data_IF_763483115991
#
_entry.id   IF_763483115991
#
_cell.length_a   1.000
_cell.length_b   1.000
_cell.length_c   1.000
_cell.angle_alpha   90.00
_cell.angle_beta   90.00
_cell.angle_gamma   90.00
#
_symmetry.space_group_name_H-M   'P 1'
#
loop_
_entity.id
_entity.type
_entity.pdbx_description
1 polymer ?
#
# COMPACT_ATOMS: atom_id res chain seq x y z
N UNK A 1 18.60 -18.38 -2.94
CA UNK A 1 17.45 -18.45 -2.93
C UNK A 1 16.45 -19.50 -3.02
N UNK A 2 14.98 -19.40 -2.68
CA UNK A 2 13.79 -20.22 -2.91
C UNK A 2 13.06 -19.07 -3.80
N UNK A 3 12.87 -19.16 -4.93
CA UNK A 3 11.75 -18.37 -5.71
C UNK A 3 10.36 -19.31 -6.63
N UNK A 4 9.01 -19.13 -6.56
CA UNK A 4 7.91 -19.83 -6.55
C UNK A 4 8.34 -20.06 -7.71
N UNK A 5 7.56 -21.58 -8.39
CA UNK A 5 7.84 -22.22 -10.26
C UNK A 5 6.44 -21.50 -10.57
N UNK A 6 5.55 -20.78 -9.90
CA UNK A 6 4.86 -20.14 -10.77
C UNK A 6 4.90 -18.84 -11.19
N UNK A 7 4.70 -18.01 -10.38
CA UNK A 7 4.80 -16.36 -10.01
C UNK A 7 6.59 -16.36 -10.00
N UNK A 8 6.96 -14.95 -9.28
CA UNK A 8 8.79 -14.85 -9.35
C UNK A 8 8.66 -14.35 -7.56
N UNK A 9 7.74 -14.56 -6.78
CA UNK A 9 8.27 -14.17 -5.05
C UNK A 9 9.31 -14.92 -4.63
N UNK A 10 10.08 -14.72 -4.42
CA UNK A 10 11.07 -14.82 -3.20
C UNK A 10 10.86 -15.87 -1.91
N UNK A 11 11.42 -16.56 -1.66
CA UNK A 11 10.68 -17.05 0.01
C UNK A 11 11.25 -16.04 1.29
N UNK A 12 11.65 -14.97 1.29
CA UNK A 12 11.91 -14.38 2.20
C UNK A 12 11.27 -12.91 2.27
N UNK A 13 10.00 -12.99 1.68
CA UNK A 13 9.32 -11.90 1.69
C UNK A 13 9.04 -11.61 3.50
N UNK A 14 8.69 -10.51 3.39
CA UNK A 14 8.37 -9.83 5.50
C UNK A 14 7.19 -10.47 5.49
N UNK A 15 6.34 -10.73 4.90
CA UNK A 15 4.93 -11.01 5.46
C UNK A 15 5.11 -12.73 5.05
N UNK A 16 5.76 -13.36 5.41
CA UNK A 16 6.33 -14.67 5.13
C UNK A 16 5.38 -15.40 3.98
N UNK A 17 5.91 -16.25 3.07
CA UNK A 17 5.32 -17.34 2.32
C UNK A 17 5.74 -18.43 2.37
N UNK A 18 4.32 -19.24 2.38
CA UNK A 18 5.15 -20.85 2.38
C UNK A 18 4.95 -21.35 0.98
N UNK A 19 5.65 -22.04 0.94
CA UNK A 19 5.71 -23.14 -0.22
C UNK A 19 5.22 -24.77 -0.53
N UNK A 20 4.73 -25.12 -1.29
CA UNK A 20 4.38 -26.35 -1.59
C UNK A 20 4.88 -27.29 -2.22
N UNK A 21 5.03 -28.12 -2.33
CA UNK A 21 6.08 -29.60 -2.65
C UNK A 21 6.57 -29.23 -4.13
N UNK A 22 5.26 -28.42 -5.43
CA UNK A 22 5.78 -28.20 -6.18
C UNK A 22 6.38 -26.84 -6.51
N UNK A 23 6.90 -26.17 -5.56
CA UNK A 23 7.47 -24.88 -5.15
C UNK A 23 6.61 -23.99 -5.44
N UNK A 24 5.14 -24.10 -5.55
CA UNK A 24 4.00 -22.84 -5.74
C UNK A 24 3.83 -22.40 -4.55
N UNK A 25 4.09 -20.97 -4.44
CA UNK A 25 3.86 -20.33 -3.29
C UNK A 25 2.23 -20.09 -2.66
N UNK A 26 1.96 -20.37 -1.48
CA UNK A 26 0.97 -19.90 -0.75
C UNK A 26 0.30 -18.40 -1.47
N UNK A 27 0.62 -17.33 -2.01
CA UNK A 27 -0.31 -16.24 -2.57
C UNK A 27 -0.05 -16.71 -3.70
N UNK A 28 0.20 -17.61 -4.13
CA UNK A 28 -0.31 -18.01 -5.73
C UNK A 28 -2.01 -19.43 -5.57
N UNK A 29 -1.73 -19.75 -4.60
CA UNK A 29 -2.52 -21.06 -4.32
C UNK A 29 -3.83 -20.11 -3.23
N UNK A 30 -3.83 -19.33 -2.75
CA UNK A 30 -5.20 -18.51 -1.99
C UNK A 30 -5.57 -17.49 -3.41
N UNK A 31 -5.04 -17.14 -4.15
CA UNK A 31 -5.90 -16.48 -5.70
C UNK A 31 -6.23 -17.58 -6.43
N UNK A 32 -5.91 -18.80 -6.54
CA UNK A 32 -7.05 -19.76 -7.04
C UNK A 32 -7.91 -19.44 -6.47
N UNK A 33 -8.14 -19.53 -5.06
CA UNK A 33 -10.11 -19.31 -4.89
C UNK A 33 -10.50 -18.16 -5.79
N UNK A 34 -10.21 -17.62 -6.04
CA UNK A 34 -10.94 -16.04 -6.55
C UNK A 34 -11.67 -16.74 -8.27
N UNK A 35 -11.32 -18.10 -8.38
CA UNK A 35 -11.52 -18.27 -9.71
C UNK A 35 -13.14 -19.88 -9.11
N UNK A 36 -13.21 -20.17 -7.61
CA UNK A 36 -13.76 -21.05 -6.97
C UNK A 36 -15.29 -20.21 -6.53
N UNK A 37 -15.10 -19.00 -5.93
CA UNK A 37 -15.44 -18.36 -4.95
C UNK A 37 -16.91 -18.00 -5.54
N UNK A 38 -17.99 -17.69 -5.14
CA UNK A 38 -19.39 -17.53 -5.63
C UNK A 38 -19.24 -16.04 -5.03
N UNK A 39 -18.80 -15.22 -5.65
CA UNK A 39 -18.41 -13.29 -5.45
C UNK A 39 -19.75 -12.91 -5.07
N UNK A 40 -20.78 -13.62 -6.03
CA UNK A 40 -22.59 -12.68 -6.00
C UNK A 40 -22.94 -12.88 -4.42
N UNK A 41 -22.58 -14.39 -4.09
CA UNK A 41 -23.39 -14.54 -2.91
C UNK A 41 -22.44 -13.92 -1.75
N UNK A 42 -20.91 -13.71 -2.02
CA UNK A 42 -20.69 -13.28 -0.84
C UNK A 42 -20.78 -11.46 -1.12
N UNK A 43 -20.58 -11.28 -2.28
CA UNK A 43 -21.27 -9.89 -1.61
C UNK A 43 -22.80 -9.56 -1.47
N UNK A 44 -23.73 -10.36 -1.47
CA UNK A 44 -25.14 -10.24 -0.58
C UNK A 44 -24.89 -10.59 0.63
N UNK A 45 -23.88 -11.53 0.98
CA UNK A 45 -23.42 -11.45 2.92
C UNK A 45 -22.83 -9.80 2.90
N UNK A 46 -21.84 -9.12 2.24
CA UNK A 46 -21.41 -7.65 2.77
C UNK A 46 -22.47 -7.19 2.55
N UNK A 47 -23.59 -7.00 1.36
CA UNK A 47 -24.85 -5.72 1.68
C UNK A 47 -25.31 -6.28 2.98
N UNK A 48 -25.60 -7.52 3.40
CA UNK A 48 -26.49 -7.65 4.53
C UNK A 48 -25.72 -7.11 5.70
N UNK A 49 -24.60 -7.87 6.04
CA UNK A 49 -23.48 -7.46 7.13
C UNK A 49 -23.99 -5.15 7.12
N UNK A 50 -23.31 -4.88 6.27
CA UNK A 50 -23.33 -3.39 6.13
C UNK A 50 -24.91 -3.08 6.24
N UNK A 51 -25.83 -3.59 5.95
CA UNK A 51 -27.25 -2.46 6.15
C UNK A 51 -27.62 -2.98 7.92
N UNK A 52 -26.84 -3.47 8.50
CA UNK A 52 -27.04 -3.42 10.01
C UNK A 52 -26.59 -1.88 10.67
N UNK A 53 -25.23 -1.29 9.94
CA UNK A 53 -24.66 0.04 10.21
C UNK A 53 -25.03 0.95 9.37
N UNK A 54 -26.15 1.34 8.62
CA UNK A 54 -27.20 2.23 8.24
C UNK A 54 -27.51 3.30 9.60
N UNK A 55 -27.05 4.21 9.51
CA UNK A 55 -27.53 5.36 10.56
C UNK A 55 -29.28 5.81 10.20
N UNK A 56 -29.99 5.79 10.79
CA UNK A 56 -31.71 5.52 11.03
C UNK A 56 -31.97 7.19 11.36
N UNK A 57 -31.17 7.79 11.58
CA UNK A 57 -31.35 9.17 12.22
C UNK A 57 -30.97 10.45 11.19
N UNK A 58 -29.93 9.76 10.29
CA UNK A 58 -29.30 10.30 9.08
C UNK A 58 -28.51 12.03 9.73
N UNK A 59 -27.97 11.77 11.14
CA UNK A 59 -27.45 12.79 11.99
C UNK A 59 -26.23 12.13 11.81
N UNK A 60 -25.43 11.02 11.69
CA UNK A 60 -24.29 10.68 11.66
C UNK A 60 -23.70 10.03 10.60
N UNK A 61 -22.62 9.33 10.35
CA UNK A 61 -22.19 8.60 9.20
C UNK A 61 -22.10 6.88 9.23
N UNK A 62 -22.22 6.51 8.75
CA UNK A 62 -22.54 4.68 8.51
C UNK A 62 -21.24 3.92 8.29
N UNK A 63 -20.36 4.73 8.29
CA UNK A 63 -18.87 3.97 8.37
C UNK A 63 -17.79 4.92 8.25
N UNK A 64 -16.98 4.41 8.19
CA UNK A 64 -15.68 5.30 7.88
C UNK A 64 -14.62 4.71 6.89
N UNK A 65 -14.35 5.52 5.90
CA UNK A 65 -13.55 5.02 4.49
C UNK A 65 -12.49 5.91 4.29
N UNK A 66 -10.78 5.02 4.50
CA UNK A 66 -9.35 5.45 4.56
C UNK A 66 -9.37 5.93 3.51
N UNK A 67 -9.09 7.41 2.76
CA UNK A 67 -8.38 7.34 1.56
C UNK A 67 -7.49 8.18 1.43
N UNK A 68 -6.95 7.47 -0.02
CA UNK A 68 -5.89 8.31 -0.27
C UNK A 68 -5.87 9.29 -1.72
N UNK A 69 -6.84 9.46 -2.40
CA UNK A 69 -7.30 9.86 -4.19
C UNK A 69 -6.35 9.06 -4.76
N UNK A 70 -5.54 7.85 -4.41
CA UNK A 70 -4.44 6.84 -5.10
C UNK A 70 -5.36 5.52 -4.85
N UNK A 71 -4.82 4.28 -5.22
CA UNK A 71 -4.55 3.21 -5.34
C UNK A 71 -6.20 2.63 -5.20
N UNK A 72 -6.66 1.80 -4.79
CA UNK A 72 -8.30 1.16 -5.15
C UNK A 72 -9.36 2.69 -4.43
N UNK A 73 -8.98 3.53 -3.69
CA UNK A 73 -9.45 4.70 -3.16
C UNK A 73 -11.19 5.09 -3.69
N UNK A 74 -10.94 5.17 -5.42
CA UNK A 74 -12.29 5.74 -6.10
C UNK A 74 -13.36 4.37 -5.92
N UNK A 75 -13.02 3.42 -6.01
CA UNK A 75 -13.29 1.86 -6.13
C UNK A 75 -14.06 1.53 -5.07
N UNK A 76 -13.36 1.98 -3.69
CA UNK A 76 -13.92 1.75 -2.83
C UNK A 76 -15.16 2.61 -2.09
N UNK A 77 -14.96 3.54 -2.47
CA UNK A 77 -15.83 5.05 -2.36
C UNK A 77 -17.06 4.94 -3.26
N UNK A 78 -16.66 4.56 -4.37
CA UNK A 78 -17.49 3.71 -5.58
C UNK A 78 -18.81 2.88 -4.75
N UNK A 79 -18.16 1.66 -4.54
CA UNK A 79 -18.43 1.00 -3.52
C UNK A 79 -19.34 0.81 -2.93
N UNK A 80 -18.76 1.87 -1.87
CA UNK A 80 -19.95 2.21 -0.82
C UNK A 80 -20.62 3.42 -0.68
N UNK A 81 -20.65 3.89 -1.83
CA UNK A 81 -21.84 4.91 -1.90
C UNK A 81 -23.43 4.12 -2.91
N UNK A 82 -22.31 3.60 -4.31
CA UNK A 82 -23.54 3.16 -5.04
C UNK A 82 -24.06 2.37 -5.15
N UNK A 83 -23.19 0.68 -4.67
CA UNK A 83 -23.38 -0.16 -4.30
C UNK A 83 -24.00 -0.84 -3.03
N UNK A 84 -23.52 -0.25 -1.97
CA UNK A 84 -23.92 -0.51 -0.40
C UNK A 84 -24.72 0.96 0.26
N UNK A 85 -25.08 1.76 -0.61
CA UNK A 85 -25.97 2.81 -0.41
C UNK A 85 -25.55 3.29 1.42
N UNK A 86 -24.48 3.02 1.50
CA UNK A 86 -23.95 3.90 3.05
C UNK A 86 -23.17 5.37 2.45
N UNK A 87 -23.52 5.76 3.55
CA UNK A 87 -22.91 7.59 3.86
C UNK A 87 -21.95 7.77 4.80
N UNK A 88 -20.64 7.46 4.48
CA UNK A 88 -19.16 7.18 4.93
C UNK A 88 -18.50 8.37 5.04
N UNK A 89 -17.76 8.72 6.40
CA UNK A 89 -16.95 9.91 6.77
C UNK A 89 -15.56 9.47 5.54
N UNK A 90 -14.84 10.00 4.84
CA UNK A 90 -13.84 9.74 4.54
C UNK A 90 -12.61 10.24 5.71
N UNK A 91 -11.46 9.35 5.64
CA UNK A 91 -10.35 9.95 6.54
C UNK A 91 -8.93 9.58 6.23
N UNK A 92 -8.53 10.61 5.62
CA UNK A 92 -6.77 10.41 5.01
C UNK A 92 -5.81 11.30 6.18
N UNK A 93 -4.71 10.67 5.91
CA UNK A 93 -3.62 11.21 6.58
C UNK A 93 -2.73 11.97 5.81
N UNK A 94 -1.98 12.66 6.05
CA UNK A 94 -1.02 13.46 5.30
C UNK A 94 0.10 12.96 5.43
N UNK A 95 0.65 12.52 3.52
CA UNK A 95 2.00 11.59 3.79
C UNK A 95 3.29 12.75 3.38
N UNK A 96 2.90 14.13 3.76
CA UNK A 96 3.85 15.21 3.57
C UNK A 96 4.58 14.74 1.93
N UNK A 97 4.59 13.70 1.78
CA UNK A 97 5.38 13.34 -0.15
C UNK A 97 4.38 13.35 -1.14
N UNK A 98 3.39 14.47 -1.20
CA UNK A 98 1.97 13.95 -2.51
C UNK A 98 2.72 14.97 -3.23
N UNK A 99 2.08 14.14 -4.70
CA UNK A 99 2.39 15.28 -5.91
C UNK A 99 1.27 15.51 -5.43
N UNK A 100 1.58 16.77 -6.34
CA UNK A 100 -0.13 17.43 -7.23
C UNK A 100 -1.18 16.87 -7.54
N UNK A 101 -1.27 15.22 -8.44
CA UNK A 101 -2.20 14.81 -8.82
C UNK A 101 -2.66 14.05 -8.02
N UNK A 102 -1.81 13.91 -6.90
CA UNK A 102 -2.77 13.22 -5.70
C UNK A 102 -3.31 13.66 -5.25
N UNK A 103 -2.95 15.27 -5.01
CA UNK A 103 -3.61 16.30 -4.28
C UNK A 103 -5.04 16.38 -4.83
N UNK A 104 -4.82 16.07 -6.52
CA UNK A 104 -6.25 16.93 -7.89
C UNK A 104 -7.04 15.53 -7.60
N UNK A 105 -6.46 14.15 -7.29
CA UNK A 105 -7.29 12.97 -6.98
C UNK A 105 -8.24 13.30 -5.69
N UNK A 106 -7.52 13.20 -4.96
CA UNK A 106 -8.36 13.58 -3.45
C UNK A 106 -9.26 14.37 -3.27
N UNK A 107 -9.38 15.83 -3.61
CA UNK A 107 -9.83 16.48 -4.29
C UNK A 107 -11.03 16.16 -5.01
N UNK A 108 -10.80 15.53 -6.22
CA UNK A 108 -12.14 15.24 -6.87
C UNK A 108 -12.77 14.35 -6.14
N UNK A 109 -12.29 13.19 -5.75
CA UNK A 109 -12.87 12.36 -5.50
C UNK A 109 -13.80 12.69 -4.29
N UNK A 110 -13.64 13.60 -3.15
CA UNK A 110 -14.55 14.01 -2.26
C UNK A 110 -15.46 14.88 -2.57
N UNK A 111 -15.44 15.89 -4.07
CA UNK A 111 -15.98 16.23 -4.54
C UNK A 111 -17.28 16.39 -5.39
N UNK A 112 -16.77 15.03 -6.20
CA UNK A 112 -17.36 14.55 -7.10
C UNK A 112 -18.58 13.41 -6.50
N UNK A 113 -18.15 13.08 -5.24
CA UNK A 113 -19.46 12.11 -4.59
C UNK A 113 -19.87 12.71 -3.22
N UNK A 114 -19.26 14.44 -3.12
CA UNK A 114 -20.19 15.23 -2.20
C UNK A 114 -20.08 14.62 -0.73
N UNK A 115 -18.36 14.25 -0.35
CA UNK A 115 -19.08 13.91 1.06
C UNK A 115 -17.56 14.84 1.91
N UNK A 116 -17.93 13.93 3.08
CA UNK A 116 -16.95 14.95 4.34
C UNK A 116 -15.78 14.23 4.32
N UNK A 117 -14.40 14.71 4.15
CA UNK A 117 -13.43 15.07 4.42
C UNK A 117 -12.65 15.48 5.57
N UNK A 118 -12.31 14.44 6.58
CA UNK A 118 -11.08 14.52 7.61
C UNK A 118 -9.99 14.47 7.49
N UNK A 119 -8.57 15.24 7.31
CA UNK A 119 -7.79 15.51 6.94
C UNK A 119 -6.74 15.21 8.29
N UNK A 120 -5.52 14.43 8.76
CA UNK A 120 -4.69 14.75 9.48
C UNK A 120 -3.45 14.97 9.08
N UNK A 121 -2.95 16.30 9.43
CA UNK A 121 -1.71 16.92 9.01
C UNK A 121 -0.31 17.27 10.19
N UNK A 122 0.22 16.02 10.25
CA UNK A 122 1.19 16.48 11.75
C UNK A 122 2.08 17.23 11.25
N UNK A 123 2.34 17.84 12.38
CA UNK A 123 3.53 19.28 11.62
C UNK A 123 5.13 18.44 11.80
N UNK A 124 5.25 19.20 10.19
CA UNK A 124 6.84 18.86 9.48
C UNK A 124 8.01 18.59 10.34
N UNK A 125 7.53 19.43 11.46
CA UNK A 125 9.12 18.91 12.83
C UNK A 125 9.15 17.42 12.85
N UNK A 126 8.31 17.23 14.10
CA UNK A 126 7.27 15.43 14.33
C UNK A 126 7.26 14.76 13.35
N UNK A 127 7.01 14.87 12.21
CA UNK A 127 7.06 14.16 10.87
C UNK A 127 8.72 13.94 10.73
N UNK A 128 9.60 14.62 10.33
CA UNK A 128 10.92 14.78 10.29
C UNK A 128 11.48 14.17 11.83
N UNK A 129 11.24 14.32 12.54
CA UNK A 129 12.00 13.59 14.13
C UNK A 129 11.38 11.68 13.96
N UNK A 130 10.25 11.40 13.84
CA UNK A 130 9.65 10.22 13.72
C UNK A 130 10.16 9.57 12.74
N UNK A 131 10.12 9.69 11.25
CA UNK A 131 11.50 9.74 10.04
C UNK A 131 12.89 9.41 10.14
N UNK A 132 13.56 10.51 11.06
CA UNK A 132 14.54 10.22 11.37
C UNK A 132 14.82 8.93 12.56
N UNK A 133 13.89 8.90 13.49
CA UNK A 133 14.04 7.70 14.23
C UNK A 133 14.03 6.47 13.45
N UNK A 134 12.84 6.66 12.37
CA UNK A 134 12.50 5.15 11.81
C UNK A 134 13.30 4.65 10.91
N UNK A 135 14.01 5.59 10.82
CA UNK A 135 15.02 5.27 9.72
C UNK A 135 16.68 4.98 10.36
N UNK A 136 16.62 5.26 11.95
CA UNK A 136 17.79 4.52 12.50
C UNK A 136 17.41 3.24 13.18
N UNK A 137 16.04 3.08 13.61
CA UNK A 137 15.95 1.99 14.06
C UNK A 137 15.42 0.63 12.74
N UNK A 138 14.57 1.14 11.94
CA UNK A 138 14.47 0.31 11.09
C UNK A 138 14.99 0.64 9.39
N UNK A 139 15.38 1.53 9.21
CA UNK A 139 15.44 2.14 8.13
C UNK A 139 14.39 2.23 7.32
N UNK A 140 12.95 2.84 7.63
CA UNK A 140 11.97 3.23 6.80
C UNK A 140 11.78 4.39 6.71
N UNK A 141 11.76 4.89 5.57
CA UNK A 141 11.31 6.55 5.48
C UNK A 141 9.75 6.60 5.45
N UNK A 142 9.26 5.52 5.00
CA UNK A 142 7.82 5.76 5.31
C UNK A 142 6.87 5.12 6.34
N UNK A 143 7.84 4.32 7.34
CA UNK A 143 6.84 4.57 8.29
C UNK A 143 5.90 5.62 9.16
N UNK A 144 5.82 6.38 8.89
CA UNK A 144 5.10 7.13 10.00
C UNK A 144 3.34 7.23 8.96
N UNK A 145 3.96 7.46 7.18
CA UNK A 145 2.69 7.34 6.17
C UNK A 145 1.92 6.00 6.45
N UNK A 146 2.66 4.66 7.10
CA UNK A 146 1.95 3.46 7.37
C UNK A 146 1.05 3.46 8.56
N UNK A 147 1.63 4.07 9.47
CA UNK A 147 1.37 4.31 10.88
C UNK A 147 0.20 5.22 10.89
N UNK A 148 0.41 6.67 10.51
CA UNK A 148 -0.93 7.12 10.44
C UNK A 148 -1.85 6.88 9.21
N UNK A 149 -1.85 6.29 8.50
CA UNK A 149 -3.02 5.43 7.68
C UNK A 149 -3.67 4.83 8.31
N UNK A 150 -3.14 4.11 8.95
CA UNK A 150 -3.89 2.57 9.84
C UNK A 150 -4.47 3.06 10.94
N UNK A 151 -3.49 4.29 11.83
CA UNK A 151 -4.08 4.53 12.83
C UNK A 151 -5.66 5.77 12.92
N UNK A 152 -5.18 6.54 11.73
CA UNK A 152 -6.25 7.54 12.08
C UNK A 152 -7.76 7.65 11.66
N UNK A 153 -7.88 6.62 10.43
CA UNK A 153 -9.50 5.88 10.39
C UNK A 153 -9.64 5.52 11.80
N UNK A 154 -9.12 4.46 12.35
CA UNK A 154 -9.62 3.95 14.17
C UNK A 154 -10.10 5.12 15.20
N UNK A 155 -8.75 6.10 15.30
CA UNK A 155 -8.98 7.07 15.99
C UNK A 155 -10.31 8.00 15.83
N UNK A 156 -10.63 8.14 14.33
CA UNK A 156 -11.61 8.93 13.61
C UNK A 156 -13.11 8.13 14.13
N UNK A 157 -13.29 6.34 13.74
CA UNK A 157 -14.32 6.08 14.30
C UNK A 157 -14.42 5.96 15.30
N UNK A 158 -13.50 5.74 16.51
CA UNK A 158 -13.53 6.23 18.28
C UNK A 158 -14.58 7.44 18.42
N UNK A 159 -13.81 8.52 17.57
CA UNK A 159 -13.87 9.78 17.70
C UNK A 159 -15.30 10.15 17.86
N UNK A 160 -15.85 10.00 16.64
CA UNK A 160 -17.09 10.32 15.30
C UNK A 160 -17.96 8.91 16.16
N UNK A 161 -17.96 8.36 17.23
CA UNK A 161 -18.96 6.58 17.48
C UNK A 161 -19.00 6.27 16.40
N UNK A 162 -18.11 5.77 15.38
CA UNK A 162 -18.80 4.96 13.46
C UNK A 162 -18.13 3.43 14.33
N UNK A 163 -19.23 2.70 14.24
CA UNK A 163 -18.33 1.23 14.66
C UNK A 163 -17.87 0.80 13.24
N UNK A 164 -17.90 0.98 12.23
CA UNK A 164 -17.87 0.29 10.86
C UNK A 164 -16.57 0.89 10.58
N UNK A 165 -15.45 0.35 9.84
CA UNK A 165 -14.24 0.46 9.14
C UNK A 165 -14.52 0.21 7.60
N UNK A 166 -14.85 0.45 6.51
CA UNK A 166 -14.09 -0.51 5.30
C UNK A 166 -13.11 -0.01 4.52
N UNK A 167 -12.37 -1.06 4.39
CA UNK A 167 -11.19 -1.13 4.09
C UNK A 167 -10.94 -1.80 2.38
N UNK A 168 -10.17 -1.25 1.69
CA UNK A 168 -10.01 -2.38 0.34
C UNK A 168 -9.33 -3.32 0.31
N UNK A 169 -8.27 -4.09 -0.08
CA UNK A 169 -7.79 -4.81 -0.24
C UNK A 169 -6.72 -5.11 1.18
N UNK A 170 -6.97 -6.26 1.92
CA UNK A 170 -6.20 -6.83 2.85
C UNK A 170 -4.59 -7.24 2.47
N UNK A 171 -3.82 -6.37 2.98
CA UNK A 171 -2.38 -6.92 1.77
C UNK A 171 -1.80 -8.30 2.28
N UNK A 172 -1.41 -8.92 3.15
CA UNK A 172 -1.70 -10.56 3.79
C UNK A 172 -1.95 -11.58 2.71
N UNK A 173 -3.55 -11.19 2.86
CA UNK A 173 -4.44 -11.81 1.83
C UNK A 173 -4.07 -11.86 0.60
N UNK A 174 -4.27 -10.94 -0.23
CA UNK A 174 -4.10 -10.85 -1.79
C UNK A 174 -2.85 -10.87 -2.22
N UNK A 175 -1.64 -10.80 -1.10
CA UNK A 175 -0.45 -10.72 -2.07
C UNK A 175 0.76 -11.95 -1.39
N UNK A 176 0.58 -12.36 -0.23
CA UNK A 176 1.46 -13.86 0.14
C UNK A 176 0.24 -14.63 0.32
N UNK A 177 -0.86 -14.64 0.70
CA UNK A 177 -2.17 -15.72 1.09
C UNK A 177 -1.92 -16.10 2.39
N UNK A 178 -1.18 -15.60 3.32
CA UNK A 178 -1.36 -15.84 4.46
C UNK A 178 -2.79 -16.06 5.18
N UNK A 179 -3.79 -15.59 4.51
CA UNK A 179 -5.43 -15.92 5.15
C UNK A 179 -5.69 -16.27 3.96
N UNK A 180 -6.91 -17.50 3.90
CA UNK A 180 -7.99 -17.62 3.20
C UNK A 180 -8.98 -16.49 2.78
N UNK A 181 -9.58 -16.32 1.34
CA UNK A 181 -10.87 -15.40 1.29
C UNK A 181 -12.11 -16.00 2.84
N UNK A 182 -11.86 -17.12 2.77
CA UNK A 182 -12.89 -17.72 3.94
C UNK A 182 -12.96 -17.53 4.93
N UNK A 183 -11.52 -17.20 5.71
CA UNK A 183 -11.20 -16.41 6.88
C UNK A 183 -11.65 -15.27 7.23
N UNK A 184 -12.11 -14.71 6.29
CA UNK A 184 -12.66 -13.33 6.33
C UNK A 184 -12.08 -12.34 7.20
N UNK A 185 -10.80 -12.31 7.56
CA UNK A 185 -10.10 -11.53 8.44
C UNK A 185 -10.55 -10.39 8.40
N UNK A 186 -10.44 -9.49 9.37
CA UNK A 186 -10.40 -8.14 10.29
C UNK A 186 -9.84 -7.48 10.56
N UNK A 187 -9.68 -6.31 10.27
CA UNK A 187 -8.78 -5.38 11.04
C UNK A 187 -7.99 -5.35 12.41
N UNK A 188 -7.04 -5.86 12.65
CA UNK A 188 -6.58 -6.09 14.10
C UNK A 188 -5.47 -5.28 14.08
N UNK A 189 -5.24 -5.02 15.64
CA UNK A 189 -3.85 -4.08 15.85
C UNK A 189 -2.44 -5.03 16.01
N UNK A 190 -3.26 -6.01 15.96
CA UNK A 190 -1.70 -7.16 15.80
C UNK A 190 -0.98 -7.41 14.28
N UNK A 191 -1.89 -7.77 13.11
CA UNK A 191 -1.41 -7.62 12.36
C UNK A 191 -1.02 -6.31 11.68
N UNK A 192 -1.44 -5.23 11.99
CA UNK A 192 -0.73 -3.71 12.05
C UNK A 192 0.64 -3.61 12.38
N UNK A 193 0.58 -4.10 14.10
CA UNK A 193 2.08 -4.19 14.47
C UNK A 193 2.88 -4.96 13.70
N UNK A 194 2.54 -6.51 14.02
CA UNK A 194 3.61 -7.32 13.31
C UNK A 194 4.10 -7.75 11.50
N UNK A 195 2.77 -6.98 10.97
CA UNK A 195 2.99 -6.67 9.52
C UNK A 195 3.44 -5.23 8.41
N UNK A 196 2.34 -4.47 8.94
CA UNK A 196 2.39 -3.36 8.68
C UNK A 196 3.40 -2.34 8.77
N UNK A 197 3.93 -2.29 10.11
CA UNK A 197 4.92 -1.88 10.75
C UNK A 197 6.16 -2.37 11.39
N UNK A 198 6.76 -3.29 11.16
CA UNK A 198 7.61 -3.99 10.99
C UNK A 198 8.13 -4.47 11.95
N UNK A 199 6.77 -4.57 13.09
CA UNK A 199 7.08 -4.99 14.37
C UNK A 199 7.02 -3.78 15.22
N UNK A 200 7.37 -2.77 14.61
CA UNK A 200 6.92 -1.45 16.06
C UNK A 200 5.85 -0.60 15.67
N UNK A 201 5.42 -0.38 17.12
CA UNK A 201 4.09 0.56 17.47
C UNK A 201 5.05 2.14 17.37
N UNK A 202 3.79 3.24 17.96
CA UNK A 202 4.48 4.01 18.29
C UNK A 202 5.16 4.34 19.65
N UNK A 203 5.13 3.93 20.61
CA UNK A 203 5.58 3.71 21.69
C UNK A 203 6.88 2.99 21.99
N UNK A 204 7.23 2.37 20.59
CA UNK A 204 8.46 1.72 20.42
C UNK A 204 9.62 2.50 19.79
N UNK A 205 9.01 3.91 19.28
CA UNK A 205 10.09 4.66 19.17
C UNK A 205 10.56 5.82 20.14
N UNK A 206 9.77 6.11 20.98
CA UNK A 206 10.02 7.15 22.21
C UNK A 206 11.37 6.74 22.65
N UNK A 207 12.09 7.39 22.82
CA UNK A 207 14.15 7.14 22.67
C UNK A 207 14.31 8.28 23.38
N UNK A 208 15.30 8.91 24.57
CA UNK A 208 15.42 10.16 24.93
C UNK A 208 16.96 10.37 24.77
N UNK A 209 17.88 9.28 23.96
CA UNK A 209 18.90 8.92 23.02
C UNK A 209 18.53 10.02 21.83
N UNK A 210 17.51 9.53 21.20
CA UNK A 210 16.93 10.37 19.38
C UNK A 210 16.26 11.37 20.17
N UNK A 211 16.18 11.73 21.24
CA UNK A 211 15.35 12.91 21.33
C UNK A 211 13.93 12.64 21.08
N UNK A 212 13.50 11.48 20.78
CA UNK A 212 11.66 11.04 20.78
C UNK A 212 11.16 11.04 21.85
N UNK A 213 10.00 11.66 21.96
CA UNK A 213 8.98 12.17 23.33
C UNK A 213 7.54 11.73 22.82
N UNK A 214 6.62 11.57 24.16
CA UNK A 214 5.57 10.97 23.88
C UNK A 214 4.68 11.93 23.14
N UNK A 215 5.00 13.23 22.86
CA UNK A 215 4.48 14.04 22.29
C UNK A 215 4.87 13.99 20.58
N UNK A 216 6.01 13.59 20.37
CA UNK A 216 6.60 13.49 19.15
C UNK A 216 5.37 12.61 18.36
N UNK A 217 5.07 11.36 19.39
CA UNK A 217 4.29 10.25 18.74
C UNK A 217 2.83 9.70 18.92
N UNK A 218 2.45 10.50 19.90
CA UNK A 218 1.01 11.22 19.90
C UNK A 218 0.55 11.04 19.17
N UNK A 219 0.79 11.72 17.88
CA UNK A 219 -0.44 11.37 16.27
C UNK A 219 -0.64 9.74 15.65
N UNK A 220 0.11 8.61 16.31
CA UNK A 220 0.49 8.24 15.69
C UNK A 220 -0.38 6.92 17.08
N UNK A 221 -0.45 7.03 18.07
CA UNK A 221 -0.67 5.87 19.05
C UNK A 221 -2.60 5.77 18.43
N UNK A 222 -2.01 3.98 18.99
CA UNK A 222 -3.64 3.38 18.35
C UNK A 222 -4.59 3.54 19.89
N UNK A 223 -5.73 3.69 19.67
CA UNK A 223 -6.65 3.81 20.37
C UNK A 223 -6.58 2.81 21.50
N UNK A 224 -6.88 3.10 22.90
CA UNK A 224 -7.14 1.95 23.89
C UNK A 224 -8.44 1.08 23.30
N UNK A 225 -8.29 -0.41 23.83
CA UNK A 225 -8.71 -1.12 23.74
C UNK A 225 -10.15 -1.33 24.09
N UNK A 226 -10.76 -0.17 25.43
CA UNK A 226 -11.54 0.02 25.96
C UNK A 226 -12.57 1.20 25.26
N UNK A 227 -11.67 2.17 24.65
CA UNK A 227 -12.50 2.66 24.04
C UNK A 227 -13.26 1.98 22.35
N UNK A 228 -12.22 1.24 21.94
CA UNK A 228 -12.62 0.61 20.37
C UNK A 228 -13.91 -0.10 21.06
N UNK A 229 -13.91 -1.00 21.89
CA UNK A 229 -14.90 -1.91 23.00
C UNK A 229 -16.39 -1.34 23.02
N UNK A 230 -16.03 0.18 23.34
CA UNK A 230 -17.20 0.86 23.91
C UNK A 230 -17.82 1.79 22.49
N UNK A 231 -17.11 1.35 21.60
CA UNK A 231 -18.11 1.67 20.36
C UNK A 231 -18.56 0.54 19.89
N UNK A 232 -17.46 -0.53 19.34
CA UNK A 232 -17.84 -1.57 18.84
C UNK A 232 -17.38 -1.57 17.59
N UNK A 233 -15.67 -0.77 17.07
CA UNK A 233 -15.40 -0.32 16.26
C UNK A 233 -14.39 -2.12 15.48
N UNK A 234 -15.32 -1.94 14.41
CA UNK A 234 -14.76 -3.30 13.52
C UNK A 234 -14.31 -2.56 12.10
N UNK A 235 -13.09 -3.49 11.71
CA UNK A 235 -12.79 -2.97 10.21
C UNK A 235 -12.85 -4.23 9.46
N UNK A 236 -13.37 -4.13 8.40
CA UNK A 236 -13.94 -5.00 7.07
C UNK A 236 -12.97 -4.74 6.27
N UNK A 237 -12.30 -5.84 5.23
CA UNK A 237 -11.85 -5.55 4.04
C UNK A 237 -12.53 -5.96 2.81
N UNK A 238 -12.66 -5.23 1.34
CA UNK A 238 -13.57 -5.85 0.92
C UNK A 238 -13.17 -6.40 -0.09
N UNK A 239 -11.90 -7.11 -0.31
CA UNK A 239 -11.80 -8.37 -1.19
C UNK A 239 -11.94 -9.60 -0.78
N UNK A 240 -12.43 -9.44 0.82
CA UNK A 240 -12.93 -10.77 1.02
C UNK A 240 -14.60 -11.12 0.48
N UNK A 241 -15.20 -10.06 0.22
CA UNK A 241 -16.22 -10.31 -0.33
C UNK A 241 -16.34 -9.78 -1.65
N UNK A 242 -15.57 -9.08 -2.44
CA UNK A 242 -15.68 -8.80 -3.88
C UNK A 242 -14.34 -9.69 -4.50
N UNK A 243 -14.20 -9.68 -5.93
CA UNK A 243 -13.19 -10.55 -6.76
C UNK A 243 -12.52 -9.29 -6.65
N UNK A 244 -11.03 -9.46 -6.28
CA UNK A 244 -10.48 -8.22 -6.18
C UNK A 244 -9.01 -8.20 -7.39
N UNK A 245 -9.11 -7.20 -8.27
CA UNK A 245 -8.49 -7.06 -9.51
C UNK A 245 -8.37 -5.09 -9.82
N UNK A 246 -7.14 -4.71 -9.00
CA UNK A 246 -6.89 -3.27 -9.00
C UNK A 246 -6.56 -2.77 -10.24
N UNK A 247 -6.55 -3.38 -11.19
CA UNK A 247 -6.45 -3.05 -12.48
C UNK A 247 -7.63 -2.68 -13.42
N UNK A 248 -8.73 -3.91 -13.32
CA UNK A 248 -10.09 -3.78 -13.87
C UNK A 248 -10.57 -2.39 -12.73
N UNK A 249 -10.58 -2.32 -11.44
CA UNK A 249 -11.21 -1.61 -10.65
C UNK A 249 -10.26 0.22 -10.60
N UNK A 250 -9.57 0.18 -11.22
CA UNK A 250 -9.02 1.24 -11.65
C UNK A 250 -9.60 2.00 -13.00
N UNK A 251 -9.83 0.96 -13.74
CA UNK A 251 -10.07 1.15 -15.35
C UNK A 251 -11.37 1.61 -15.12
N UNK A 252 -12.57 0.93 -14.52
CA UNK A 252 -13.73 1.41 -14.16
C UNK A 252 -14.19 2.20 -13.41
N UNK A 253 -13.15 3.29 -13.15
CA UNK A 253 -13.04 4.12 -12.17
C UNK A 253 -12.25 6.11 -12.77
N UNK A 254 -11.41 5.38 -14.21
CA UNK A 254 -11.08 6.57 -14.52
C UNK A 254 -11.96 7.03 -15.61
N UNK A 255 -12.69 6.96 -16.42
CA UNK A 255 -13.33 7.33 -17.69
C UNK A 255 -14.69 8.11 -16.62
N UNK A 256 -15.72 7.49 -15.46
CA UNK A 256 -16.70 7.85 -15.05
C UNK A 256 -15.98 8.99 -13.68
N UNK A 257 -15.30 9.27 -13.03
CA UNK A 257 -14.61 10.31 -12.30
C UNK A 257 -12.88 11.14 -12.74
N UNK A 258 -12.73 10.77 -13.62
CA UNK A 258 -11.06 11.47 -14.40
C UNK A 258 -10.04 11.21 -13.27
N UNK A 259 -10.01 9.82 -12.96
CA UNK A 259 -8.45 9.56 -12.40
C UNK A 259 -7.49 9.71 -13.20
N UNK A 260 -6.69 10.76 -12.37
CA UNK A 260 -5.18 10.73 -13.04
C UNK A 260 -4.63 9.91 -12.69
N UNK A 261 -3.86 9.23 -13.71
CA UNK A 261 -2.65 8.38 -13.90
C UNK A 261 -1.20 8.53 -14.06
N UNK A 262 -0.40 7.78 -13.55
CA UNK A 262 0.74 8.92 -14.13
C UNK A 262 2.10 7.59 -14.23
N UNK A 263 3.14 7.73 -15.24
CA UNK A 263 4.46 6.89 -14.97
C UNK A 263 5.14 6.58 -13.82
N UNK A 264 5.75 5.79 -13.64
CA UNK A 264 6.34 5.44 -11.81
C UNK A 264 7.57 4.94 -12.38
N UNK A 265 8.64 5.20 -11.41
CA UNK A 265 10.08 4.90 -11.56
C UNK A 265 10.53 3.49 -11.74
N UNK A 266 9.96 2.95 -10.74
CA UNK A 266 10.02 1.18 -10.33
C UNK A 266 9.45 0.25 -10.70
N UNK A 267 7.65 1.09 -11.32
CA UNK A 267 7.01 -0.62 -11.60
C UNK A 267 6.63 -0.20 -13.18
N UNK A 268 5.77 -0.71 -13.99
CA UNK A 268 5.20 -0.44 -14.84
C UNK A 268 3.66 -0.18 -14.74
N UNK A 269 3.39 -0.41 -13.68
CA UNK A 269 2.21 -0.09 -13.42
C UNK A 269 1.71 1.65 -12.84
N UNK A 270 0.69 2.44 -13.56
CA UNK A 270 0.31 3.49 -13.83
C UNK A 270 -0.48 4.12 -12.43
N UNK A 271 -1.02 3.20 -12.61
CA UNK A 271 -2.38 3.49 -11.63
C UNK A 271 -1.87 4.05 -9.69
N UNK A 272 -1.16 2.65 -9.36
CA UNK A 272 -1.53 2.49 -7.22
C UNK A 272 0.10 4.08 -7.59
N UNK A 273 -0.77 4.39 -6.16
CA UNK A 273 0.48 5.52 -5.52
C UNK A 273 1.25 6.77 -6.34
N UNK A 274 0.06 7.27 -7.16
CA UNK A 274 1.13 8.28 -8.30
C UNK A 274 0.63 9.35 -7.27
N UNK A 275 0.05 9.60 -5.93
CA UNK A 275 -0.09 10.13 -5.08
C UNK A 275 1.10 10.98 -4.48
N UNK A 276 2.50 10.09 -4.72
CA UNK A 276 3.13 10.22 -3.52
C UNK A 276 4.60 10.18 -4.17
N UNK A 277 5.40 11.16 -4.01
CA UNK A 277 6.50 10.97 -4.80
C UNK A 277 7.65 9.86 -4.73
N UNK A 278 7.62 9.03 -3.68
CA UNK A 278 8.72 8.15 -2.41
C UNK A 278 8.47 6.96 -2.79
N UNK A 279 6.80 6.93 -2.85
CA UNK A 279 6.32 5.16 -2.79
C UNK A 279 6.91 4.55 -3.88
N UNK A 280 6.28 4.42 -4.77
CA UNK A 280 7.03 3.80 -6.19
C UNK A 280 8.77 4.25 -6.12
N UNK A 281 9.78 4.72 -5.56
CA UNK A 281 10.86 5.27 -5.51
C UNK A 281 11.99 5.07 -4.30
N UNK A 282 12.03 6.02 -3.24
CA UNK A 282 13.06 5.44 -2.39
C UNK A 282 11.91 4.48 -1.87
N UNK A 283 10.59 4.56 -1.26
CA UNK A 283 10.62 3.57 -0.41
C UNK A 283 11.01 2.06 -0.94
N UNK A 284 10.80 2.02 -2.36
CA UNK A 284 11.18 0.69 -2.92
C UNK A 284 12.46 0.11 -3.38
N UNK A 285 13.02 1.37 -3.63
CA UNK A 285 14.20 1.12 -2.93
C UNK A 285 15.12 1.17 -2.03
N UNK A 286 14.42 0.95 -1.05
CA UNK A 286 14.83 0.56 0.14
C UNK A 286 14.67 -0.61 0.37
N UNK A 287 13.24 -0.87 0.13
CA UNK A 287 12.65 -2.07 -0.13
C UNK A 287 13.42 -3.18 -0.76
N UNK A 288 13.91 -2.81 -2.13
CA UNK A 288 15.08 -3.80 -2.84
C UNK A 288 16.69 -4.03 -2.24
N UNK A 289 17.06 -2.88 -1.75
CA UNK A 289 17.93 -3.22 -0.57
C UNK A 289 18.51 -3.89 0.40
N UNK A 290 17.23 -4.25 1.07
CA UNK A 290 16.69 -4.95 2.41
C UNK A 290 16.93 -5.90 1.82
N UNK A 291 15.48 -6.80 1.11
CA UNK A 291 15.11 -7.99 0.50
C UNK A 291 15.53 -8.28 -0.73
N UNK A 292 16.37 -7.41 -1.82
CA UNK A 292 16.81 -8.26 -2.74
C UNK A 292 15.79 -8.80 -4.05
N UNK A 293 14.52 -8.13 -3.50
CA UNK A 293 13.45 -7.10 -4.20
C UNK A 293 12.61 -6.61 -4.20
N UNK A 294 11.87 -5.66 -5.22
CA UNK A 294 11.31 -4.67 -5.57
C UNK A 294 10.18 -4.90 -5.50
N UNK A 295 9.14 -3.57 -5.63
CA UNK A 295 7.59 -3.31 -6.03
C UNK A 295 7.60 -4.05 -7.05
N UNK A 296 8.14 -3.96 -8.20
CA UNK A 296 8.24 -4.74 -9.54
C UNK A 296 7.71 -6.20 -8.95
N UNK A 297 8.10 -6.64 -8.52
CA UNK A 297 8.17 -8.08 -8.50
C UNK A 297 6.07 -8.67 -7.93
N UNK A 298 5.66 -7.18 -6.86
CA UNK A 298 4.72 -7.70 -6.29
C UNK A 298 3.64 -7.18 -7.99
N UNK A 299 3.63 -6.67 -7.86
CA UNK A 299 2.91 -6.62 -9.74
C UNK A 299 3.17 -7.24 -10.07
N UNK A 300 4.41 -7.85 -10.85
CA UNK A 300 4.14 -8.86 -11.91
C UNK A 300 3.66 -10.22 -11.25
N UNK A 301 3.54 -10.81 -9.97
CA UNK A 301 3.31 -11.97 -8.94
C UNK A 301 1.48 -11.72 -9.26
N UNK A 302 1.13 -10.38 -9.50
CA UNK A 302 -0.44 -10.04 -9.81
C UNK A 302 -0.73 -10.22 -10.47
N UNK A 303 0.15 -9.78 -11.82
CA UNK A 303 0.02 -10.29 -13.01
C UNK A 303 -0.46 -11.42 -13.72
N UNK A 304 0.81 -11.77 -13.14
CA UNK A 304 0.53 -13.43 -13.53
C UNK A 304 -0.39 -14.29 -12.81
N UNK A 305 -0.90 -13.93 -11.86
CA UNK A 305 -1.66 -14.64 -11.21
C UNK A 305 -2.78 -14.38 -12.07
N UNK A 306 -3.18 -13.20 -12.31
CA UNK A 306 -4.51 -12.81 -13.12
C UNK A 306 -4.10 -13.36 -14.42
N UNK A 307 -3.11 -13.51 -14.96
CA UNK A 307 -2.84 -13.94 -16.51
C UNK A 307 -2.81 -13.46 -17.57
N UNK A 308 -2.71 -11.96 -17.04
CA UNK A 308 -1.82 -10.97 -17.98
C UNK A 308 -0.51 -11.09 -18.41
N UNK A 309 -0.13 -11.62 -17.45
CA UNK A 309 1.73 -11.68 -17.81
C UNK A 309 2.10 -13.39 -17.72
N UNK A 310 2.88 -13.99 -18.94
CA UNK A 310 3.80 -15.01 -18.21
C UNK A 310 4.75 -14.79 -17.49
N UNK A 311 5.40 -15.92 -17.05
CA UNK A 311 6.05 -16.06 -15.83
C UNK A 311 7.54 -15.02 -16.41
N UNK A 312 8.27 -15.35 -17.90
CA UNK A 312 9.16 -15.08 -18.61
C UNK A 312 8.92 -13.39 -19.07
N UNK A 313 7.68 -12.77 -18.86
CA UNK A 313 7.25 -11.61 -19.35
C UNK A 313 7.46 -11.04 -17.71
N UNK A 314 7.04 -11.48 -16.66
CA UNK A 314 7.38 -10.74 -15.74
C UNK A 314 8.77 -10.76 -15.32
N UNK A 315 9.72 -12.21 -15.53
CA UNK A 315 10.93 -11.90 -15.35
C UNK A 315 11.78 -10.11 -15.61
N UNK A 316 10.85 -10.27 -17.13
CA UNK A 316 12.02 -9.44 -17.99
C UNK A 316 11.52 -7.67 -17.55
N UNK A 317 10.42 -7.61 -17.13
CA UNK A 317 9.72 -6.50 -16.60
C UNK A 317 11.08 -6.56 -14.91
N UNK A 318 11.15 -7.22 -14.38
CA UNK A 318 11.55 -7.38 -13.02
C UNK A 318 12.87 -6.48 -13.55
N UNK A 319 14.05 -7.12 -14.09
CA UNK A 319 15.31 -6.65 -14.56
C UNK A 319 15.09 -5.20 -15.15
N UNK A 320 14.05 -4.98 -15.70
CA UNK A 320 13.88 -3.87 -16.47
C UNK A 320 13.19 -2.43 -15.19
N UNK A 321 12.91 -3.02 -14.18
CA UNK A 321 12.55 -1.64 -12.84
C UNK A 321 13.30 -2.22 -11.80
N UNK A 322 14.29 -3.25 -11.26
CA UNK A 322 14.59 -3.38 -9.69
C UNK A 322 15.90 -2.49 -9.18
N UNK A 323 16.52 -1.77 -10.64
CA UNK A 323 17.65 -0.92 -10.50
C UNK A 323 17.31 -0.19 -10.75
N UNK A 324 17.00 0.46 -11.10
CA UNK A 324 16.55 2.01 -11.44
C UNK A 324 16.96 2.98 -10.29
N UNK A 325 17.54 3.74 -10.65
CA UNK A 325 17.74 4.51 -9.38
C UNK A 325 17.00 5.69 -8.94
N UNK A 326 17.24 5.99 -7.55
CA UNK A 326 15.66 6.67 -7.29
C UNK A 326 16.07 8.21 -7.61
N UNK A 327 15.03 9.24 -8.32
CA UNK A 327 15.21 10.46 -8.98
C UNK A 327 14.83 11.22 -8.26
N UNK A 328 14.07 11.01 -6.51
CA UNK A 328 13.55 11.61 -5.93
C UNK A 328 14.43 11.78 -4.43
N UNK A 329 15.24 11.16 -4.55
CA UNK A 329 16.13 11.28 -2.92
C UNK A 329 16.40 12.39 -2.77
N UNK A 330 17.52 13.41 -3.58
CA UNK A 330 17.66 14.81 -3.18
C UNK A 330 16.59 15.82 -2.46
N UNK A 331 15.63 15.29 -3.26
CA UNK A 331 14.34 16.00 -2.71
C UNK A 331 13.88 16.00 -1.20
N UNK A 332 14.16 14.16 -0.87
CA UNK A 332 13.88 13.94 0.19
C UNK A 332 15.15 13.82 1.33
N UNK A 333 16.33 14.10 1.18
CA UNK A 333 17.68 14.58 1.85
C UNK A 333 17.43 15.70 2.05
N UNK A 334 16.91 16.61 1.58
CA UNK A 334 16.79 18.38 1.60
C UNK A 334 15.70 18.60 2.66
N UNK A 335 14.48 17.25 2.30
CA UNK A 335 13.60 17.91 3.50
C UNK A 335 13.87 17.70 5.18
N UNK A 336 14.59 16.29 4.70
CA UNK A 336 14.99 15.81 5.99
C UNK A 336 15.61 16.24 7.02
N UNK A 337 16.61 16.60 6.03
CA UNK A 337 17.94 17.12 6.64
C UNK A 337 18.91 16.34 7.03
N UNK A 338 19.32 15.51 5.82
CA UNK A 338 20.76 14.07 5.87
C UNK A 338 21.18 14.23 4.42
N UNK A 339 22.21 13.70 5.43
CA UNK A 339 23.57 13.81 3.93
C UNK A 339 23.02 12.11 3.51
N UNK A 340 23.00 12.07 1.91
CA UNK A 340 23.23 10.91 1.41
C UNK A 340 24.10 9.91 2.33
N UNK A 341 25.10 9.89 2.37
CA UNK A 341 26.18 8.64 3.47
C UNK A 341 25.42 8.10 4.43
N UNK A 342 24.97 9.45 5.17
CA UNK A 342 23.70 9.05 6.44
C UNK A 342 22.44 7.99 6.34
N UNK A 343 21.92 8.50 5.23
CA UNK A 343 21.02 7.51 4.63
C UNK A 343 21.49 6.10 3.74
N UNK A 344 22.10 6.01 3.46
CA UNK A 344 23.11 5.13 3.18
C UNK A 344 23.41 4.16 3.89
N UNK A 345 24.24 4.80 5.43
CA UNK A 345 24.63 3.97 6.30
C UNK A 345 22.94 3.57 6.89
N UNK A 346 21.91 4.22 7.27
CA UNK A 346 21.26 3.17 7.67
C UNK A 346 20.22 2.49 7.20
N UNK A 347 20.08 2.42 5.68
CA UNK A 347 19.77 1.46 4.55
C UNK A 347 20.31 0.12 4.55
N UNK A 348 21.81 0.72 5.21
CA UNK A 348 22.46 -0.91 4.50
C UNK A 348 23.16 -1.91 5.40
N UNK A 349 22.20 -1.24 6.65
CA UNK A 349 22.46 -1.96 7.97
C UNK A 349 21.33 -2.84 8.16
N UNK A 350 20.27 -2.26 7.17
CA UNK A 350 19.27 -3.42 7.41
C UNK A 350 19.34 -4.43 6.10
N UNK A 351 20.48 -4.82 5.20
CA UNK A 351 20.27 -5.32 4.63
C UNK A 351 20.57 -6.73 5.46
N UNK A 352 19.64 -7.98 4.54
CA UNK A 352 19.64 -9.29 4.97
C UNK A 352 20.92 -10.06 4.67
N UNK A 353 21.85 -10.15 5.43
CA UNK A 353 23.25 -10.91 4.90
C UNK A 353 22.59 -12.50 4.14
N UNK A 354 21.36 -12.93 4.46
CA UNK A 354 21.40 -14.34 3.12
C UNK A 354 21.42 -13.60 2.47
N UNK A 355 20.84 -12.59 1.61
CA UNK A 355 20.88 -11.97 0.36
C UNK A 355 21.95 -11.14 -0.15
N UNK A 356 22.31 -10.73 0.46
CA UNK A 356 23.72 -9.91 0.19
C UNK A 356 24.96 -9.84 0.94
N UNK A 357 25.98 -9.52 0.35
CA UNK A 357 27.37 -9.95 0.24
C UNK A 357 27.69 -8.53 -0.03
N UNK A 358 28.61 -8.27 1.03
CA UNK A 358 29.53 -6.57 0.73
C UNK A 358 31.12 -7.17 0.14
N UNK A 359 31.40 -6.53 -0.68
CA UNK A 359 32.69 -6.74 -1.48
C UNK A 359 33.90 -5.94 -0.57
N UNK A 360 35.24 -6.29 -0.88
CA UNK A 360 36.20 -5.63 0.05
C UNK A 360 36.23 -3.76 -0.41
N UNK A 361 35.79 -3.58 -1.11
CA UNK A 361 35.53 -2.01 -2.04
C UNK A 361 34.38 -1.29 -1.02
N UNK A 362 33.22 -1.84 -0.64
CA UNK A 362 32.44 -1.59 -0.19
C UNK A 362 31.20 -2.25 -0.89
N UNK A 363 31.26 -2.36 -2.06
CA UNK A 363 29.86 -2.47 -2.80
C UNK A 363 29.44 -3.51 -2.60
N UNK A 364 28.11 -3.57 -2.47
CA UNK A 364 26.62 -4.85 -2.37
C UNK A 364 26.20 -5.31 -3.13
N UNK A 365 26.76 -6.92 -3.41
CA UNK A 365 25.87 -7.74 -4.65
C UNK A 365 25.02 -8.28 -4.12
N UNK A 366 24.31 -9.39 -4.48
CA UNK A 366 22.96 -10.11 -4.67
C UNK A 366 23.55 -11.23 -4.45
N UNK A 367 23.38 -12.34 -3.31
CA UNK A 367 23.56 -13.75 -3.62
C UNK A 367 23.24 -14.33 -4.51
N UNK A 368 21.78 -14.20 -4.64
CA UNK A 368 20.84 -14.78 -5.86
C UNK A 368 19.68 -13.44 -6.60
N UNK A 369 19.15 -14.07 -7.78
CA UNK A 369 18.15 -12.80 -8.24
C UNK A 369 17.19 -14.03 -8.98
N UNK A 370 15.92 -13.30 -9.25
CA UNK A 370 15.07 -14.18 -9.94
C UNK A 370 15.54 -14.16 -11.74
N UNK A 371 16.54 -13.24 -11.97
CA UNK A 371 16.83 -13.13 -13.65
C UNK A 371 17.63 -14.72 -13.75
N UNK A 372 18.05 -15.68 -12.78
CA UNK A 372 18.67 -16.61 -12.58
C UNK A 372 18.06 -18.02 -12.86
N UNK A 373 16.38 -18.13 -12.39
CA UNK A 373 15.65 -18.77 -12.06
C UNK A 373 14.48 -18.82 -13.35
N UNK A 374 14.86 -18.21 -14.75
CA UNK A 374 13.61 -18.54 -15.76
C UNK A 374 13.54 -19.91 -16.11
N UNK A 375 14.49 -21.17 -15.97
CA UNK A 375 14.39 -22.53 -16.67
C UNK A 375 14.40 -23.18 -14.81
N UNK A 376 13.95 -22.82 -13.88
CA UNK A 376 13.93 -23.97 -12.89
C UNK A 376 13.38 -25.04 -13.23
N UNK A 377 13.39 -25.80 -12.69
CA UNK A 377 12.64 -27.40 -12.47
C UNK A 377 11.58 -27.07 -11.70
N UNK A 378 10.87 -27.95 -13.06
CA UNK A 378 8.84 -27.56 -12.50
C UNK A 378 8.18 -26.71 -12.92
N UNK A 379 9.07 -25.48 -12.75
CA UNK A 379 8.17 -24.50 -13.83
C UNK A 379 7.27 -24.86 -14.71
N UNK A 380 7.11 -25.67 -15.67
CA UNK A 380 6.87 -25.64 -16.85
C UNK A 380 5.11 -26.80 -16.39
N UNK A 381 5.35 -27.36 -14.98
CA UNK A 381 4.30 -27.98 -14.61
C UNK A 381 3.60 -27.13 -14.04
N UNK A 382 3.48 -25.93 -13.64
CA UNK A 382 2.67 -25.23 -12.98
C UNK A 382 2.31 -23.70 -13.40
N UNK A 383 3.17 -23.18 -14.56
CA UNK A 383 2.71 -21.98 -14.93
C UNK A 383 1.78 -22.04 -15.64
N UNK A 384 0.97 -20.26 -15.35
CA UNK A 384 0.26 -20.49 -15.90
C UNK A 384 0.09 -19.92 -17.45
N UNK A 385 -0.94 -19.65 -18.03
CA UNK A 385 -1.46 -19.35 -19.69
C UNK A 385 -1.67 -18.27 -19.04
N UNK A 386 -0.93 -17.31 -20.61
CA UNK A 386 -1.04 -16.07 -20.74
C UNK A 386 -2.85 -15.73 -21.28
N UNK A 387 -3.36 -15.18 -20.59
CA UNK A 387 -5.04 -15.24 -20.98
C UNK A 387 -5.65 -13.42 -21.42
N UNK A 388 -4.78 -12.38 -21.21
CA UNK A 388 -5.04 -10.66 -21.20
C UNK A 388 -4.21 -10.19 -21.66
N UNK A 389 -4.22 -8.91 -21.71
CA UNK A 389 -3.22 -7.78 -21.92
C UNK A 389 -2.33 -6.81 -20.35
N UNK A 390 -1.28 -6.40 -20.59
CA UNK A 390 -1.12 -6.07 -18.93
C UNK A 390 -0.72 -4.83 -19.63
N UNK A 391 -1.37 -3.76 -20.10
CA UNK A 391 -1.27 -2.61 -20.64
C UNK A 391 -2.08 -1.12 -19.90
N UNK A 392 -1.05 -0.73 -19.45
CA UNK A 392 -1.90 0.28 -18.03
C UNK A 392 -1.99 1.94 -19.26
N UNK A 393 -3.04 2.84 -18.60
CA UNK A 393 -3.20 3.50 -19.42
C UNK A 393 -2.57 4.93 -18.45
N UNK A 394 -2.12 6.03 -19.43
CA UNK A 394 -1.54 7.42 -18.49
C UNK A 394 -2.84 8.13 -19.05
N UNK A 395 -3.45 9.11 -18.50
CA UNK A 395 -4.49 10.17 -18.52
C UNK A 395 -3.61 11.15 -18.09
N UNK A 396 -3.75 12.08 -19.59
CA UNK A 396 -3.39 13.65 -19.78
C UNK A 396 -3.32 13.90 -18.17
N UNK A 397 -2.40 14.99 -17.92
CA UNK A 397 -1.82 15.71 -16.71
C UNK A 397 -3.45 16.91 -16.88
N UNK A 398 -4.01 17.54 -15.96
CA UNK A 398 -5.43 18.66 -16.02
C UNK A 398 -4.04 19.77 -16.50
N UNK A 399 -2.74 19.74 -15.61
CA UNK A 399 -1.85 20.46 -15.29
C UNK A 399 -0.89 20.07 -15.45
N UNK A 400 0.27 21.63 -16.79
CA UNK A 400 1.64 21.43 -16.89
C UNK A 400 2.55 21.27 -15.45
N UNK A 401 3.22 19.84 -15.13
CA UNK A 401 4.13 19.76 -14.06
C UNK A 401 4.98 20.72 -13.89
N UNK A 402 5.13 21.65 -13.60
CA UNK A 402 6.93 22.40 -12.95
C UNK A 402 7.45 21.50 -11.98
N UNK A 403 9.04 21.25 -12.25
CA UNK A 403 9.73 21.06 -11.63
C UNK A 403 9.58 21.95 -10.68
N UNK A 404 10.15 20.58 -8.92
CA UNK A 404 9.75 21.63 -7.91
C UNK A 404 10.53 20.82 -6.65
N UNK A 405 11.30 21.75 -6.23
CA UNK A 405 12.25 22.03 -4.68
C UNK A 405 11.80 22.41 -3.29
N UNK A 406 10.16 21.51 -3.21
CA UNK A 406 9.80 21.52 -2.27
C UNK A 406 8.51 20.97 -2.61
N UNK A 407 8.19 20.14 -0.89
CA UNK A 407 6.41 19.19 -1.11
C UNK A 407 5.55 19.96 -0.56
N UNK A 408 4.46 20.05 -1.68
CA UNK A 408 3.13 20.69 -1.20
C UNK A 408 2.30 19.97 -0.22
N UNK A 409 2.58 20.80 1.07
CA UNK A 409 1.75 19.75 2.14
C UNK A 409 0.28 20.21 1.73
N UNK A 410 0.01 21.10 1.90
CA UNK A 410 -1.74 21.27 1.35
C UNK A 410 -2.10 22.18 0.22
N UNK A 411 -2.68 22.00 -1.13
CA UNK A 411 -2.83 22.07 -2.31
C UNK A 411 -4.43 22.56 -2.40
N UNK A 412 -4.67 23.48 -3.72
CA UNK A 412 -6.11 23.86 -3.87
C UNK A 412 -6.66 22.71 -3.79
N UNK A 413 -7.49 22.61 -3.31
CA UNK A 413 -9.04 21.32 -3.67
C UNK A 413 -9.87 22.10 -4.74
N UNK A 414 -9.27 22.37 -5.56
CA UNK A 414 -10.67 22.90 -6.68
C UNK A 414 -10.32 21.94 -7.72
N UNK A 415 -11.40 21.88 -8.36
CA UNK A 415 -11.67 20.88 -9.82
C UNK A 415 -12.05 21.89 -10.76
N UNK A 416 -10.98 22.08 -11.62
CA UNK A 416 -11.20 22.72 -12.93
C UNK A 416 -11.95 22.22 -13.57
N UNK A 417 -13.14 23.11 -13.84
CA UNK A 417 -14.38 22.37 -15.02
C UNK A 417 -13.92 23.23 -16.11
N UNK A 418 -13.15 22.47 -16.65
CA UNK A 418 -12.56 22.84 -18.08
C UNK A 418 -13.28 21.86 -18.80
#
# INVERSE_FOLDING_TARGET
MKYCTRCVYPANHPLRITFDAQGVCSGCRIHEEKDTLDWKSRFARLKKLTAGYKNRSGRNYDCVVPVSGARDSYFIVHTVIKELGLRPLLVTYNKHYNTERGIRNLASLRTLFGLDLITMTVSPETVKNVTRASMRKMGSMYWHCIAGQTVFPVQAAVRFKIPLIIWGAHQGLDQVGMFSHTDEVEMTRKYRKEHDLMGYEAEDLIDDTMGISEEDVASFIYPHDKEIEKVGVRGIYLNNYIRWDSKVQHEQMIDPYGYESAQQMRTFDTYNDVDCFHYSDIHDSIKFSKWGYGKVSDHVCREIRLKRLTREEGIDLVARYSTVQSQTLPLFLKWIGMTENGFNYFVDRQRDPSVWQQGDNGAWTLHDSILEHRGDVGVDTVRLGKAGDCNFLITPSKVKTAEKDDYTLIGRGYVDRS
#
